data_IF_273417643643
#
_entry.id   IF_273417643643
#
_cell.length_a   1.000
_cell.length_b   1.000
_cell.length_c   1.000
_cell.angle_alpha   90.00
_cell.angle_beta   90.00
_cell.angle_gamma   90.00
#
_symmetry.space_group_name_H-M   'P 1'
#
loop_
_entity.id
_entity.type
_entity.pdbx_description
1 polymer ?
#
# COMPACT_ATOMS: atom_id res chain seq x y z
N UNK A 1 3.38 3.14 3.27
CA UNK A 1 4.73 2.67 2.56
C UNK A 1 6.17 3.57 2.96
N UNK A 2 7.08 2.74 2.62
CA UNK A 2 8.38 3.87 2.44
C UNK A 2 8.02 4.48 1.17
N UNK A 3 9.25 5.84 1.37
CA UNK A 3 9.04 6.56 0.26
C UNK A 3 10.03 5.12 -1.18
N UNK A 4 10.75 4.91 -1.02
CA UNK A 4 12.22 4.21 -1.83
C UNK A 4 10.86 2.87 -2.47
N UNK A 5 10.03 2.55 -1.48
CA UNK A 5 8.99 1.36 -1.96
C UNK A 5 8.33 2.24 -3.03
N UNK A 6 7.66 3.22 -2.96
CA UNK A 6 6.74 3.91 -3.83
C UNK A 6 7.73 4.14 -4.85
N UNK A 7 8.96 4.71 -5.21
CA UNK A 7 9.93 5.12 -6.26
C UNK A 7 10.10 3.47 -7.13
N UNK A 8 9.99 2.63 -6.47
CA UNK A 8 10.32 1.49 -7.47
C UNK A 8 8.90 0.50 -8.10
N UNK A 9 7.71 1.18 -7.15
CA UNK A 9 6.65 0.68 -7.56
C UNK A 9 6.14 1.51 -8.67
N UNK A 10 6.41 3.24 -8.71
CA UNK A 10 6.12 3.67 -10.35
C UNK A 10 6.90 3.70 -11.21
N UNK A 11 8.13 3.12 -11.00
CA UNK A 11 8.75 2.74 -12.14
C UNK A 11 8.77 1.28 -12.66
N UNK A 12 8.14 0.70 -11.94
CA UNK A 12 7.80 -0.94 -12.30
C UNK A 12 7.11 -1.26 -13.06
N UNK A 13 6.84 -1.49 -14.25
CA UNK A 13 6.18 -1.55 -15.33
C UNK A 13 5.15 -3.28 -15.30
N UNK A 14 5.76 -3.68 -14.78
CA UNK A 14 5.33 -5.27 -14.25
C UNK A 14 4.66 -5.09 -12.88
N UNK A 15 4.02 -4.65 -12.64
CA UNK A 15 2.98 -4.08 -11.37
C UNK A 15 1.82 -5.38 -11.18
N UNK A 16 2.47 -6.10 -10.57
CA UNK A 16 1.56 -7.13 -9.70
C UNK A 16 0.64 -8.43 -10.71
N UNK A 17 1.96 -8.85 -11.66
CA UNK A 17 1.68 -9.88 -12.64
C UNK A 17 0.64 -9.04 -13.96
N UNK A 18 0.68 -7.84 -13.82
CA UNK A 18 0.03 -6.88 -15.03
C UNK A 18 0.97 -6.22 -15.55
N UNK A 19 1.33 -6.03 -16.79
CA UNK A 19 2.10 -5.24 -17.70
C UNK A 19 1.32 -3.77 -18.05
N UNK A 20 2.08 -2.82 -17.21
CA UNK A 20 1.03 -1.83 -17.28
C UNK A 20 2.46 -0.53 -18.50
N UNK A 21 1.90 0.09 -19.29
CA UNK A 21 2.35 1.08 -20.07
C UNK A 21 3.38 2.58 -19.04
N UNK A 22 4.23 2.33 -19.17
CA UNK A 22 4.96 3.46 -18.13
C UNK A 22 4.46 4.64 -18.19
N UNK A 23 4.47 5.29 -16.98
CA UNK A 23 3.75 6.52 -17.29
C UNK A 23 4.94 7.81 -17.63
N UNK A 24 4.30 8.45 -17.93
CA UNK A 24 5.15 9.64 -18.71
C UNK A 24 5.56 10.30 -17.38
N UNK A 25 7.02 10.78 -17.59
CA UNK A 25 8.34 11.14 -16.80
C UNK A 25 7.67 12.34 -15.84
N UNK A 26 7.04 13.35 -16.03
CA UNK A 26 6.39 14.45 -15.85
C UNK A 26 5.51 14.20 -14.38
N UNK A 27 4.29 13.15 -14.66
CA UNK A 27 2.95 12.28 -14.00
C UNK A 27 3.86 11.28 -12.71
N UNK A 28 4.72 10.91 -13.15
CA UNK A 28 5.86 9.82 -12.79
C UNK A 28 6.10 10.75 -10.98
N UNK A 29 6.94 11.70 -11.55
CA UNK A 29 7.82 12.77 -10.69
C UNK A 29 6.53 13.56 -9.77
N UNK A 30 5.32 13.80 -10.58
CA UNK A 30 4.41 14.26 -8.90
C UNK A 30 3.92 13.47 -8.47
N UNK A 31 3.45 12.20 -9.03
CA UNK A 31 3.13 11.10 -8.08
C UNK A 31 4.26 11.23 -7.06
N UNK A 32 5.67 10.39 -7.35
CA UNK A 32 6.68 10.13 -5.96
C UNK A 32 6.69 11.63 -5.05
N UNK A 33 6.67 12.81 -5.21
CA UNK A 33 6.64 14.29 -4.69
C UNK A 33 5.44 13.91 -3.55
N UNK A 34 4.20 13.68 -4.06
CA UNK A 34 2.89 13.71 -3.32
C UNK A 34 3.39 12.37 -2.21
N UNK A 35 3.57 11.26 -2.48
CA UNK A 35 3.90 9.94 -1.87
C UNK A 35 5.13 9.84 -0.76
N UNK A 36 5.91 10.67 -1.03
CA UNK A 36 7.01 11.16 -0.14
C UNK A 36 6.90 12.22 0.92
N UNK A 37 5.80 12.94 0.29
CA UNK A 37 5.41 13.68 1.65
C UNK A 37 4.45 12.90 2.95
N UNK A 38 3.59 12.03 2.67
CA UNK A 38 3.28 11.29 3.33
C UNK A 38 3.68 9.65 3.59
N UNK A 39 4.90 9.46 3.35
CA UNK A 39 5.32 8.44 3.15
C UNK A 39 5.70 8.24 4.70
N UNK A 40 5.72 6.78 5.08
CA UNK A 40 6.32 5.96 6.42
C UNK A 40 7.65 5.95 6.70
N UNK A 41 8.38 6.09 7.42
CA UNK A 41 9.37 5.79 8.07
C UNK A 41 10.02 4.23 7.38
N UNK A 42 11.11 4.23 6.44
CA UNK A 42 11.98 3.04 6.74
C UNK A 42 13.21 2.82 7.78
N UNK A 43 12.80 1.83 8.18
CA UNK A 43 14.03 1.18 9.25
C UNK A 43 15.16 0.53 8.70
N UNK A 44 16.25 0.89 9.31
CA UNK A 44 17.45 0.18 8.59
C UNK A 44 17.73 -1.45 9.16
N UNK A 45 17.08 -2.36 8.27
CA UNK A 45 17.88 -3.91 8.34
C UNK A 45 16.52 -4.10 8.47
N UNK A 46 15.06 -3.34 8.10
CA UNK A 46 13.95 -4.30 7.78
C UNK A 46 14.03 -4.67 6.28
N UNK A 47 12.95 -5.16 6.04
CA UNK A 47 12.76 -5.82 4.55
C UNK A 47 11.81 -4.78 4.24
N UNK A 48 12.47 -3.79 3.11
CA UNK A 48 11.82 -3.08 1.74
C UNK A 48 10.10 -3.41 1.53
N UNK A 49 9.38 -3.20 1.52
CA UNK A 49 7.79 -4.02 1.60
C UNK A 49 7.18 -3.68 0.36
N UNK A 50 6.99 -4.32 -0.60
CA UNK A 50 6.59 -4.37 -1.94
C UNK A 50 5.11 -4.25 -1.66
N UNK A 51 4.52 -4.55 -1.07
CA UNK A 51 2.96 -4.64 -0.60
C UNK A 51 2.41 -4.02 0.38
N UNK A 52 1.00 -3.30 0.57
CA UNK A 52 0.84 -2.79 1.68
C UNK A 52 0.75 -3.59 3.02
N UNK A 53 0.20 -4.60 2.24
CA UNK A 53 -0.11 -5.98 3.46
C UNK A 53 1.27 -6.65 3.80
N UNK A 54 2.20 -6.64 3.34
CA UNK A 54 3.92 -6.97 4.14
C UNK A 54 4.31 -5.74 4.79
N UNK A 55 3.77 -4.18 4.81
CA UNK A 55 4.37 -3.46 5.65
C UNK A 55 3.91 -3.57 6.89
N UNK A 56 4.99 -3.40 8.12
CA UNK A 56 5.19 -3.68 9.22
C UNK A 56 4.16 -2.88 10.29
N UNK A 57 3.61 -1.51 9.44
CA UNK A 57 2.66 -1.09 10.18
C UNK A 57 1.10 -1.59 9.89
N UNK A 58 1.40 -2.61 8.45
CA UNK A 58 -0.50 -3.23 8.33
C UNK A 58 0.13 -4.23 9.56
N UNK A 59 1.11 -5.45 9.53
CA UNK A 59 0.94 -6.13 10.33
C UNK A 59 0.65 -5.84 11.99
N UNK A 60 1.04 -4.73 12.45
CA UNK A 60 0.97 -3.86 13.94
C UNK A 60 -0.80 -3.58 14.23
N UNK A 61 -1.37 -3.13 13.17
CA UNK A 61 -2.83 -2.68 13.08
C UNK A 61 -3.54 -3.91 12.95
N UNK A 62 -3.16 -5.12 12.20
CA UNK A 62 -3.84 -6.30 11.88
C UNK A 62 -3.61 -7.34 12.60
N UNK A 63 -3.07 -7.52 13.75
CA UNK A 63 -2.58 -8.66 14.92
C UNK A 63 -3.26 -9.53 15.07
N UNK A 64 -4.68 -9.01 14.80
CA UNK A 64 -5.39 -10.69 15.12
C UNK A 64 -6.63 -11.01 13.91
N UNK A 65 -6.19 -10.21 13.03
CA UNK A 65 -7.05 -10.54 11.21
C UNK A 65 -6.11 -12.00 10.86
N UNK A 66 -6.91 -12.90 10.48
CA UNK A 66 -6.26 -13.80 10.12
C UNK A 66 -6.82 -13.70 8.18
N UNK A 67 -6.14 -13.55 7.43
CA UNK A 67 -6.12 -13.58 5.81
C UNK A 67 -6.37 -14.63 5.27
N UNK A 68 -7.10 -15.32 4.41
CA UNK A 68 -7.13 -16.78 4.02
C UNK A 68 -5.86 -16.23 2.53
N UNK A 69 -5.83 -15.19 1.91
CA UNK A 69 -4.83 -14.85 1.00
C UNK A 69 -4.20 -13.57 1.52
N UNK A 70 -3.32 -12.95 0.58
CA UNK A 70 -2.44 -11.89 0.75
C UNK A 70 -3.63 -10.56 0.93
N UNK A 71 -4.48 -9.96 1.43
CA UNK A 71 -4.76 -8.66 0.93
C UNK A 71 -4.55 -7.69 0.01
N UNK A 72 -5.38 -7.70 -0.82
CA UNK A 72 -5.31 -6.29 -2.21
C UNK A 72 -5.56 -5.33 -1.30
N UNK A 73 -5.39 -3.69 -2.57
CA UNK A 73 -6.21 -2.41 -2.22
C UNK A 73 -7.66 -2.81 -2.63
N UNK A 74 -7.84 -3.48 -3.02
CA UNK A 74 -9.73 -3.62 -3.26
C UNK A 74 -10.49 -4.57 -2.04
N UNK A 75 -9.53 -5.04 -1.31
CA UNK A 75 -9.96 -6.31 -0.24
C UNK A 75 -10.24 -4.93 1.12
N UNK A 76 -9.77 -4.22 1.18
CA UNK A 76 -10.11 -3.29 2.03
C UNK A 76 -11.49 -2.66 2.89
N UNK A 77 -11.98 -2.43 1.54
CA UNK A 77 -13.04 -1.93 1.78
C UNK A 77 -13.86 -2.84 2.61
N UNK A 78 -14.06 -4.25 2.33
CA UNK A 78 -14.42 -5.54 2.61
C UNK A 78 -15.04 -5.57 4.43
N UNK A 79 -13.59 -4.85 5.22
CA UNK A 79 -13.66 -4.49 6.94
C UNK A 79 -13.71 -3.04 6.79
N UNK A 80 -13.42 -2.51 6.18
CA UNK A 80 -13.54 -0.56 6.19
C UNK A 80 -14.48 -0.23 4.49
N UNK A 81 -16.04 -0.36 5.11
CA UNK A 81 -16.73 0.26 4.15
C UNK A 81 -16.64 1.82 3.94
N UNK A 82 -16.04 2.93 4.98
CA UNK A 82 -15.90 4.09 4.36
C UNK A 82 -14.32 4.14 3.98
N UNK A 83 -13.87 3.24 3.50
CA UNK A 83 -12.04 3.59 3.00
C UNK A 83 -12.35 4.69 1.91
N UNK A 84 -13.14 5.22 1.46
CA UNK A 84 -13.06 5.93 0.24
C UNK A 84 -13.26 7.32 0.82
N UNK A 85 -14.07 7.35 2.42
CA UNK A 85 -14.00 8.81 2.87
C UNK A 85 -12.69 8.61 4.22
N UNK A 86 -11.70 8.02 3.47
CA UNK A 86 -10.33 8.26 4.60
C UNK A 86 -10.75 7.13 6.08
N UNK A 87 -12.15 6.78 6.43
CA UNK A 87 -12.36 6.26 7.36
C UNK A 87 -12.22 4.71 7.28
N UNK A 88 -10.65 4.70 7.96
CA UNK A 88 -10.04 3.25 8.26
C UNK A 88 -10.77 2.71 9.84
N UNK A 89 -11.99 3.67 10.61
CA UNK A 89 -11.90 3.34 11.88
C UNK A 89 -13.61 2.81 11.98
N UNK A 90 -13.99 2.96 11.20
CA UNK A 90 -15.58 2.33 11.08
C UNK A 90 -15.27 1.12 10.21
N UNK A 91 -15.44 0.17 11.03
CA UNK A 91 -15.37 -1.71 10.62
C UNK A 91 -16.93 -2.03 10.22
N UNK A 92 -16.78 -3.07 9.83
CA UNK A 92 -18.22 -4.40 9.59
C UNK A 92 -17.10 -5.41 10.38
N UNK A 93 -17.96 -5.95 11.68
CA UNK A 93 -17.44 -7.58 11.87
C UNK A 93 -17.50 -8.21 10.82
N UNK A 94 -16.35 -8.97 10.89
CA UNK A 94 -16.36 -10.31 10.04
C UNK A 94 -17.28 -11.30 11.21
N UNK A 95 -18.35 -11.69 10.31
CA UNK A 95 -18.99 -12.51 11.38
C UNK A 95 -18.65 -13.89 10.99
#
# INVERSE_FOLDING_TARGET
MPTQTWYQLINDTRHYSTNLTPLPRFDAQLIVRYLQFYSRPYYEGEALPFRVSSSRFFTALHPQVEFEQSPSLNSCVACHPQVANFNFRQIVEPG
#
